data_IF_610946743236
#
_entry.id   IF_610946743236
#
_cell.length_a   1.000
_cell.length_b   1.000
_cell.length_c   1.000
_cell.angle_alpha   90.00
_cell.angle_beta   90.00
_cell.angle_gamma   90.00
#
_symmetry.space_group_name_H-M   'P 1'
#
loop_
_entity.id
_entity.type
_entity.pdbx_description
1 polymer ?
#
# COMPACT_ATOMS: atom_id res chain seq x y z
N UNK A 1 -9.72 -24.21 -12.78
CA UNK A 1 -9.31 -22.97 -13.13
C UNK A 1 -9.49 -22.59 -11.64
N UNK A 2 -8.84 -22.25 -10.83
CA UNK A 2 -8.76 -21.21 -9.71
C UNK A 2 -8.45 -19.85 -10.01
N UNK A 3 -9.03 -19.11 -9.93
CA UNK A 3 -8.81 -17.15 -10.12
C UNK A 3 -8.61 -16.94 -9.10
N UNK A 4 -7.08 -16.54 -8.72
CA UNK A 4 -6.60 -15.68 -7.92
C UNK A 4 -7.01 -14.53 -7.38
N UNK A 5 -7.97 -13.90 -7.01
CA UNK A 5 -7.69 -13.15 -6.07
C UNK A 5 -7.26 -11.82 -6.51
N UNK A 6 -8.04 -10.93 -7.50
CA UNK A 6 -8.35 -9.30 -6.89
C UNK A 6 -7.06 -8.91 -6.89
N UNK A 7 -6.06 -8.43 -7.37
CA UNK A 7 -4.96 -7.59 -7.16
C UNK A 7 -5.73 -5.98 -7.02
N UNK A 8 -6.17 -5.67 -5.83
CA UNK A 8 -6.80 -4.44 -5.55
C UNK A 8 -5.26 -3.94 -5.40
N UNK A 9 -4.40 -3.77 -6.55
CA UNK A 9 -3.65 -1.96 -6.85
C UNK A 9 -4.28 -1.31 -7.02
N UNK A 10 -5.21 -0.95 -5.84
CA UNK A 10 -5.92 0.68 -6.02
C UNK A 10 -4.50 1.67 -5.46
N UNK A 11 -3.73 1.90 -6.70
CA UNK A 11 -3.58 3.56 -6.42
C UNK A 11 -4.59 4.31 -6.94
N UNK A 12 -4.68 5.36 -5.77
CA UNK A 12 -6.28 5.96 -5.81
C UNK A 12 -6.40 6.26 -6.96
N UNK A 13 -7.27 5.81 -8.06
CA UNK A 13 -7.44 6.35 -9.33
C UNK A 13 -8.56 7.49 -8.43
N UNK A 14 -7.81 8.68 -8.39
CA UNK A 14 -8.11 9.86 -7.87
C UNK A 14 -8.58 9.91 -9.75
N UNK A 15 -9.94 10.15 -9.61
CA UNK A 15 -10.35 10.75 -10.34
C UNK A 15 -10.52 12.06 -9.92
N UNK A 16 -9.56 12.71 -10.10
CA UNK A 16 -9.50 14.24 -9.24
C UNK A 16 -10.43 14.92 -10.01
N UNK A 17 -11.24 15.21 -10.28
CA UNK A 17 -12.09 16.34 -10.69
C UNK A 17 -10.90 17.24 -10.80
N UNK A 18 -9.54 17.29 -11.05
CA UNK A 18 -8.80 18.28 -10.71
C UNK A 18 -9.34 20.10 -11.07
N UNK A 19 -10.15 19.80 -11.93
CA UNK A 19 -10.72 21.46 -11.83
C UNK A 19 -11.84 21.81 -10.87
N UNK A 20 -11.80 21.11 -10.14
CA UNK A 20 -13.25 21.17 -8.76
C UNK A 20 -12.65 21.07 -7.68
N UNK A 21 -11.50 20.25 -7.24
CA UNK A 21 -10.60 20.64 -6.45
C UNK A 21 -9.91 22.04 -6.42
N UNK A 22 -9.32 22.48 -7.46
CA UNK A 22 -8.76 23.70 -7.56
C UNK A 22 -9.87 24.86 -7.26
N UNK A 23 -10.74 24.80 -7.78
CA UNK A 23 -12.33 25.75 -7.71
C UNK A 23 -12.29 25.80 -6.16
N UNK A 24 -12.17 24.95 -5.39
CA UNK A 24 -12.78 25.05 -4.02
C UNK A 24 -11.22 25.17 -2.80
N UNK A 25 -10.17 25.34 -3.55
CA UNK A 25 -9.09 25.47 -2.63
C UNK A 25 -8.84 23.95 -2.11
N UNK A 26 -9.41 22.76 -2.23
CA UNK A 26 -9.14 21.83 -1.74
C UNK A 26 -7.62 20.94 -1.83
N UNK A 27 -6.73 21.37 -1.06
CA UNK A 27 -5.39 20.39 -1.00
C UNK A 27 -5.57 19.10 -0.93
N UNK A 28 -4.77 18.13 -1.60
CA UNK A 28 -4.67 16.42 -1.79
C UNK A 28 -3.93 16.53 -0.41
N UNK A 29 -4.05 15.98 0.37
CA UNK A 29 -3.10 15.53 1.52
C UNK A 29 -2.76 14.35 1.33
N UNK A 30 -1.48 13.58 1.36
CA UNK A 30 -1.18 12.60 0.94
C UNK A 30 -1.70 11.74 2.57
N UNK A 31 -2.49 10.74 2.65
CA UNK A 31 -3.34 9.46 3.15
C UNK A 31 -1.69 9.49 3.58
N UNK A 32 -1.35 9.53 5.31
CA UNK A 32 -0.15 8.37 5.51
C UNK A 32 -0.30 7.12 5.49
N UNK A 33 0.07 6.73 3.90
CA UNK A 33 0.16 5.58 3.45
C UNK A 33 1.92 5.38 3.66
N UNK A 34 2.00 3.70 4.05
CA UNK A 34 3.48 3.00 4.22
C UNK A 34 3.79 2.35 3.75
N UNK A 35 4.82 2.46 3.05
CA UNK A 35 4.81 1.44 1.56
C UNK A 35 6.10 0.65 2.52
N UNK A 36 6.19 -0.89 2.23
CA UNK A 36 7.17 -2.00 2.17
C UNK A 36 6.87 -3.01 1.11
N UNK A 37 8.21 -3.23 0.69
CA UNK A 37 8.60 -3.62 -0.93
C UNK A 37 7.40 -3.39 -1.66
N UNK A 38 6.23 -4.14 -2.34
CA UNK A 38 5.21 -4.09 -3.28
C UNK A 38 4.41 -3.84 -2.59
N UNK A 39 3.94 -3.81 -1.04
CA UNK A 39 2.49 -3.85 -0.48
C UNK A 39 2.43 -1.86 0.19
N UNK A 40 1.27 -1.73 0.01
CA UNK A 40 0.58 -0.37 0.36
C UNK A 40 0.27 -0.50 1.59
N UNK A 41 0.17 0.15 3.09
CA UNK A 41 -0.64 -0.05 4.57
C UNK A 41 -0.92 1.32 4.61
N UNK A 42 -2.53 1.36 5.14
CA UNK A 42 -3.07 2.30 5.64
C UNK A 42 -2.34 2.83 7.00
N UNK A 43 -1.83 1.86 7.87
CA UNK A 43 -1.04 2.35 8.86
C UNK A 43 0.38 1.74 8.89
N UNK A 44 1.37 2.82 10.01
CA UNK A 44 2.69 2.06 10.36
C UNK A 44 2.64 0.40 10.90
N UNK A 45 1.72 0.45 11.54
CA UNK A 45 2.14 -0.75 12.74
C UNK A 45 2.34 -2.08 11.61
N UNK A 46 1.34 -2.29 11.31
CA UNK A 46 0.94 -3.56 9.69
C UNK A 46 1.91 -3.32 8.84
N UNK A 47 2.66 -1.80 8.20
CA UNK A 47 3.96 -2.18 7.90
C UNK A 47 5.37 -3.00 8.39
N UNK A 48 4.68 -2.25 9.55
CA UNK A 48 6.30 -2.92 10.85
C UNK A 48 5.76 -4.30 11.16
N UNK A 49 4.62 -4.91 11.15
CA UNK A 49 4.57 -6.19 11.81
C UNK A 49 4.87 -7.43 10.31
N UNK A 50 4.45 -6.54 9.10
CA UNK A 50 5.20 -7.81 7.49
C UNK A 50 6.56 -7.71 7.84
N UNK A 51 7.37 -6.53 7.88
CA UNK A 51 8.42 -6.53 7.97
C UNK A 51 9.18 -7.30 8.99
N UNK A 52 8.39 -7.15 10.05
CA UNK A 52 9.14 -8.11 11.35
C UNK A 52 8.56 -9.77 10.76
N UNK A 53 7.58 -10.11 10.02
CA UNK A 53 7.25 -11.53 9.73
C UNK A 53 8.38 -12.24 8.39
N UNK A 54 8.45 -11.01 7.48
CA UNK A 54 9.68 -11.20 6.29
C UNK A 54 11.11 -11.59 6.88
N UNK A 55 11.70 -10.64 8.02
CA UNK A 55 12.79 -10.74 8.43
C UNK A 55 12.93 -12.35 9.30
N UNK A 56 11.76 -13.17 9.97
CA UNK A 56 11.89 -14.22 10.59
C UNK A 56 10.97 -15.51 9.69
N UNK A 57 11.12 -14.98 8.25
CA UNK A 57 10.87 -16.16 6.95
C UNK A 57 12.62 -16.26 6.35
N UNK A 58 12.99 -15.04 6.34
CA UNK A 58 14.32 -15.17 5.76
C UNK A 58 15.35 -15.74 6.43
N UNK A 59 15.19 -15.78 7.76
CA UNK A 59 16.20 -16.31 9.02
C UNK A 59 15.96 -17.85 8.97
N UNK A 60 14.75 -17.85 8.23
CA UNK A 60 13.88 -19.74 8.88
C UNK A 60 14.20 -20.60 7.43
N UNK A 61 15.04 -19.57 6.31
CA UNK A 61 15.29 -20.79 5.05
C UNK A 61 16.73 -20.73 5.06
N UNK A 62 17.29 -21.58 5.28
CA UNK A 62 18.81 -21.92 4.88
C UNK A 62 18.90 -22.50 3.63
N UNK A 63 19.41 -22.06 2.51
CA UNK A 63 19.38 -22.61 1.19
C UNK A 63 19.74 -23.94 1.57
N UNK A 64 19.51 -25.15 0.47
CA UNK A 64 20.19 -25.94 -0.17
C UNK A 64 21.43 -25.49 -0.71
#
# INVERSE_FOLDING_TARGET
MLQSENSVSAAPEVRSDEAETKKYGIKNLPVDCFHYRQFRYGNLNDAIAQAKRDERLDNRTPAP
#
